data_IF_699014673861
#
_entry.id   IF_699014673861
#
_cell.length_a   1.000
_cell.length_b   1.000
_cell.length_c   1.000
_cell.angle_alpha   90.00
_cell.angle_beta   90.00
_cell.angle_gamma   90.00
#
_symmetry.space_group_name_H-M   'P 1'
#
loop_
_entity.id
_entity.type
_entity.pdbx_description
1 polymer ?
#
# COMPACT_ATOMS: atom_id res chain seq x y z
N UNK A 1 3.05 21.22 -3.18
CA UNK A 1 4.50 20.46 -4.16
C UNK A 1 5.67 21.09 -4.80
N UNK A 2 4.73 21.79 -5.85
CA UNK A 2 6.02 23.24 -6.57
C UNK A 2 7.52 23.48 -6.06
N UNK A 3 7.04 24.64 -4.88
CA UNK A 3 7.48 25.55 -4.06
C UNK A 3 7.97 24.74 -3.22
N UNK A 4 7.89 23.66 -2.70
CA UNK A 4 8.79 22.59 -1.66
C UNK A 4 9.58 21.91 -2.82
N UNK A 5 9.33 21.43 -4.05
CA UNK A 5 10.64 20.77 -4.95
C UNK A 5 11.12 21.37 -5.54
N UNK A 6 11.14 22.80 -5.05
CA UNK A 6 11.87 24.15 -6.14
C UNK A 6 13.08 23.76 -6.44
N UNK A 7 13.75 23.26 -7.32
CA UNK A 7 15.23 23.10 -7.92
C UNK A 7 15.68 21.94 -7.40
N UNK A 8 14.94 21.23 -6.46
CA UNK A 8 15.73 19.98 -6.33
C UNK A 8 15.54 18.44 -7.07
N UNK A 9 16.01 17.88 -7.72
CA UNK A 9 15.36 16.67 -8.18
C UNK A 9 15.11 15.51 -6.99
N UNK A 10 13.66 14.94 -7.49
CA UNK A 10 13.40 14.29 -7.01
C UNK A 10 12.51 12.54 -7.72
N UNK A 11 12.29 11.83 -7.02
CA UNK A 11 11.41 10.49 -7.95
C UNK A 11 9.68 11.11 -7.55
N UNK A 12 9.35 10.97 -6.28
CA UNK A 12 7.93 11.45 -6.03
C UNK A 12 7.64 12.19 -4.90
N UNK A 13 7.67 13.39 -4.60
CA UNK A 13 6.63 13.82 -3.38
C UNK A 13 5.02 13.53 -2.78
N UNK A 14 5.25 12.91 -1.85
CA UNK A 14 3.81 12.99 -1.43
C UNK A 14 3.49 13.93 -0.49
N UNK A 15 2.20 14.11 0.31
CA UNK A 15 1.14 14.96 0.66
C UNK A 15 1.06 14.37 2.20
N UNK A 16 0.94 14.59 3.27
CA UNK A 16 0.26 14.46 4.58
C UNK A 16 -1.21 14.07 4.00
N UNK A 17 -1.71 12.70 4.34
CA UNK A 17 -3.46 11.94 4.36
C UNK A 17 -3.81 11.95 5.65
N UNK A 18 -4.69 12.50 6.05
CA UNK A 18 -5.99 12.94 7.29
C UNK A 18 -7.09 12.10 7.04
N UNK A 19 -7.40 11.71 8.04
CA UNK A 19 -8.81 10.53 8.24
C UNK A 19 -10.10 11.87 8.01
N UNK A 20 -10.93 11.40 7.16
CA UNK A 20 -12.10 12.26 6.51
C UNK A 20 -12.80 11.92 7.51
N UNK A 21 -13.47 10.83 7.99
CA UNK A 21 -14.47 10.25 9.38
C UNK A 21 -13.52 9.03 10.29
N UNK A 22 -13.14 9.65 11.40
CA UNK A 22 -12.93 11.12 12.52
C UNK A 22 -11.88 11.77 11.45
N UNK A 23 -12.42 12.91 11.39
CA UNK A 23 -11.77 13.86 11.04
C UNK A 23 -10.08 13.96 11.68
N UNK A 24 -9.47 14.43 11.37
CA UNK A 24 -7.92 15.43 11.70
C UNK A 24 -6.97 14.25 12.08
N UNK A 25 -6.77 13.28 12.67
CA UNK A 25 -5.36 12.59 12.38
C UNK A 25 -4.94 12.15 11.30
N UNK A 26 -3.74 11.64 11.90
CA UNK A 26 -2.93 11.47 10.47
C UNK A 26 -3.23 9.62 10.02
N UNK A 27 -3.85 9.82 8.46
CA UNK A 27 -4.18 8.54 8.23
C UNK A 27 -2.65 8.10 7.68
N UNK A 28 -1.97 8.89 7.14
CA UNK A 28 -0.63 8.22 6.27
C UNK A 28 0.10 9.58 5.76
N UNK A 29 1.73 8.93 6.49
CA UNK A 29 2.38 10.21 6.33
C UNK A 29 4.12 9.81 5.52
N UNK A 30 3.53 8.62 5.38
CA UNK A 30 4.67 7.87 4.12
C UNK A 30 4.67 6.50 4.44
N UNK A 31 5.19 5.68 3.93
CA UNK A 31 5.29 4.35 4.42
C UNK A 31 7.11 4.29 4.20
N UNK A 32 7.08 2.39 5.09
CA UNK A 32 8.52 1.42 5.07
C UNK A 32 7.99 0.14 4.55
N UNK A 33 8.56 -0.28 4.19
CA UNK A 33 8.65 -1.59 3.19
C UNK A 33 9.79 -2.73 4.50
N UNK A 34 8.92 -3.74 5.12
CA UNK A 34 9.70 -4.54 5.80
C UNK A 34 10.39 -5.72 4.85
N UNK A 35 11.42 -5.66 4.56
CA UNK A 35 12.32 -6.35 3.48
C UNK A 35 12.46 -7.76 3.43
N UNK A 36 12.16 -8.49 4.76
CA UNK A 36 11.69 -9.71 5.25
C UNK A 36 10.76 -10.24 4.89
N UNK A 37 9.83 -9.90 5.27
CA UNK A 37 8.04 -10.13 4.70
C UNK A 37 7.42 -9.73 3.42
N UNK A 38 7.97 -8.47 2.66
CA UNK A 38 7.03 -7.88 2.11
C UNK A 38 6.26 -6.70 2.35
N UNK A 39 6.00 -7.29 3.74
CA UNK A 39 4.88 -6.24 4.63
C UNK A 39 5.01 -4.50 4.30
N UNK A 40 3.96 -3.73 4.20
CA UNK A 40 4.45 -2.26 4.39
C UNK A 40 3.98 -1.66 5.41
N UNK A 41 4.33 -0.71 6.34
CA UNK A 41 4.06 0.04 7.84
C UNK A 41 3.89 1.49 7.57
N UNK A 42 2.66 1.66 7.55
CA UNK A 42 2.64 3.09 7.49
C UNK A 42 3.16 4.32 8.86
N UNK A 43 3.36 5.59 8.44
CA UNK A 43 4.52 6.05 9.42
C UNK A 43 3.35 7.19 9.55
N UNK A 44 3.28 8.17 11.66
CA UNK A 44 2.64 8.20 11.88
C UNK A 44 1.10 8.16 11.63
N UNK A 45 0.68 6.88 11.55
CA UNK A 45 -0.26 6.92 11.74
C UNK A 45 -1.49 7.13 12.88
N UNK A 46 -2.44 7.63 13.45
CA UNK A 46 -3.22 8.30 14.61
C UNK A 46 -2.33 9.44 15.23
N UNK A 47 -1.41 9.76 14.69
CA UNK A 47 -0.77 10.91 15.46
C UNK A 47 -1.95 12.30 15.23
N UNK A 48 -1.71 13.18 15.70
CA UNK A 48 -2.02 14.48 15.11
C UNK A 48 -1.54 14.95 14.05
N UNK A 49 -2.67 16.12 13.50
CA UNK A 49 -2.28 16.82 12.10
C UNK A 49 -0.77 17.51 12.07
N UNK A 50 -0.62 18.33 12.94
CA UNK A 50 0.43 18.94 13.09
C UNK A 50 1.75 18.25 13.96
N UNK A 51 1.59 17.00 13.58
CA UNK A 51 2.74 15.64 14.49
C UNK A 51 3.61 16.26 13.18
N UNK A 52 5.19 16.01 14.04
CA UNK A 52 6.54 16.07 13.22
C UNK A 52 6.35 15.12 12.05
N UNK A 53 6.79 15.68 10.58
CA UNK A 53 7.12 15.06 9.83
C UNK A 53 8.16 13.61 9.84
N UNK A 54 7.87 12.30 9.48
CA UNK A 54 8.80 11.45 9.06
C UNK A 54 10.27 11.96 8.70
N UNK A 55 11.47 11.19 9.22
CA UNK A 55 12.69 11.06 8.79
C UNK A 55 12.25 10.92 7.16
N UNK A 56 12.38 11.94 6.26
CA UNK A 56 12.68 11.47 4.66
C UNK A 56 13.12 10.31 4.17
N UNK A 57 14.48 9.93 5.38
CA UNK A 57 15.36 8.83 4.83
C UNK A 57 14.81 7.34 4.97
N UNK A 58 13.87 7.76 6.07
CA UNK A 58 12.93 6.66 6.78
C UNK A 58 12.00 5.77 5.88
N UNK A 59 11.53 7.27 4.62
CA UNK A 59 10.52 6.67 3.97
C UNK A 59 10.68 5.54 2.50
N UNK A 60 10.48 4.66 2.71
CA UNK A 60 10.60 3.88 0.93
C UNK A 60 9.74 3.94 0.05
N UNK A 61 8.79 4.62 0.26
CA UNK A 61 7.36 5.33 -0.45
C UNK A 61 6.77 5.70 -0.08
N UNK A 62 5.92 6.75 -0.94
CA UNK A 62 4.03 7.64 -0.60
C UNK A 62 3.22 6.95 -1.13
N UNK A 63 2.09 7.31 -0.69
CA UNK A 63 1.03 6.84 -0.64
C UNK A 63 0.28 7.52 -2.03
N UNK A 64 0.05 6.59 -2.84
CA UNK A 64 -1.14 7.04 -4.08
C UNK A 64 -2.06 8.06 -3.75
N UNK A 65 -2.99 7.67 -2.48
CA UNK A 65 -4.06 8.94 -2.21
C UNK A 65 -3.65 10.57 -2.10
N UNK A 66 -1.72 10.84 -2.45
CA UNK A 66 -1.33 12.14 -2.59
C UNK A 66 0.16 12.28 -3.00
N UNK A 67 -0.25 11.96 -4.45
CA UNK A 67 1.81 11.87 -5.01
C UNK A 67 1.27 12.95 -5.98
N UNK A 68 3.08 13.14 -6.38
CA UNK A 68 3.09 13.85 -7.86
C UNK A 68 4.74 13.42 -8.02
N UNK A 69 4.83 12.31 -9.56
CA UNK A 69 5.99 11.57 -9.47
C UNK A 69 6.53 12.67 -10.68
N UNK A 70 8.13 12.72 -10.68
CA UNK A 70 9.01 13.84 -11.40
C UNK A 70 8.77 13.10 -12.82
N UNK A 71 8.99 14.23 -13.54
CA UNK A 71 9.67 13.66 -15.20
C UNK A 71 10.67 13.00 -15.35
N UNK A 72 11.61 13.21 -14.73
CA UNK A 72 12.85 12.46 -14.25
C UNK A 72 12.35 10.91 -14.13
N UNK A 73 11.64 10.58 -12.92
CA UNK A 73 11.84 9.78 -12.22
C UNK A 73 10.84 8.76 -13.59
N UNK A 74 9.72 9.09 -14.09
CA UNK A 74 9.12 8.86 -15.18
C UNK A 74 10.07 8.05 -16.38
N UNK A 75 10.54 9.23 -16.38
CA UNK A 75 11.28 8.58 -17.64
C UNK A 75 12.44 7.53 -17.18
N UNK A 76 12.73 7.32 -16.15
CA UNK A 76 13.40 6.02 -15.95
C UNK A 76 13.35 5.11 -15.51
N UNK A 77 11.87 4.71 -14.79
CA UNK A 77 11.05 3.99 -14.06
C UNK A 77 10.24 3.43 -14.93
N UNK A 78 9.66 4.50 -15.99
CA UNK A 78 8.64 4.08 -17.01
C UNK A 78 7.36 4.35 -15.89
N UNK A 79 6.09 3.66 -16.28
CA UNK A 79 4.83 4.33 -16.44
C UNK A 79 4.64 3.38 -14.97
N UNK A 80 3.23 3.25 -14.18
CA UNK A 80 3.13 3.07 -12.60
C UNK A 80 2.62 1.57 -13.32
N UNK A 81 2.95 0.47 -12.48
CA UNK A 81 2.92 -0.77 -13.28
C UNK A 81 1.36 -1.17 -12.81
N UNK A 82 0.73 -1.95 -14.19
CA UNK A 82 -0.97 -2.22 -13.78
C UNK A 82 -1.28 -3.74 -13.53
N UNK A 83 -0.07 -4.36 -13.54
CA UNK A 83 -0.11 -5.51 -13.03
C UNK A 83 -0.16 -6.08 -12.11
N UNK A 84 -0.71 -5.23 -10.61
CA UNK A 84 -0.97 -5.73 -9.58
C UNK A 84 -2.21 -5.09 -9.90
N UNK A 85 -3.52 -4.49 -10.19
CA UNK A 85 -4.57 -4.10 -10.14
C UNK A 85 -4.91 -3.29 -8.91
N UNK A 86 -4.34 -3.45 -8.22
CA UNK A 86 -4.95 -3.18 -6.40
C UNK A 86 -3.75 -3.51 -5.65
N UNK A 87 -3.34 -2.37 -4.52
CA UNK A 87 -2.21 -2.29 -3.51
C UNK A 87 -0.66 -3.07 -4.45
N UNK A 88 0.18 -1.87 -3.98
CA UNK A 88 1.57 -2.69 -4.00
C UNK A 88 2.10 -1.54 -5.60
N UNK A 89 1.12 -0.70 -6.53
CA UNK A 89 1.68 -0.66 -7.65
C UNK A 89 2.32 0.51 -7.24
N UNK A 90 1.95 1.85 -6.57
CA UNK A 90 2.91 2.57 -5.96
C UNK A 90 4.35 2.48 -5.46
N UNK A 91 4.38 1.43 -4.30
CA UNK A 91 5.19 0.60 -3.99
C UNK A 91 6.21 0.17 -4.85
N UNK A 92 5.77 -1.09 -5.90
CA UNK A 92 6.63 -1.05 -6.65
C UNK A 92 7.46 0.32 -7.95
N UNK A 93 6.72 1.12 -7.78
CA UNK A 93 6.88 2.25 -8.79
C UNK A 93 8.17 2.95 -8.27
N UNK A 94 7.59 3.10 -6.60
CA UNK A 94 9.04 3.62 -5.98
C UNK A 94 10.46 3.24 -5.90
N UNK A 95 9.90 2.04 -5.51
CA UNK A 95 11.44 1.54 -5.86
C UNK A 95 12.27 1.19 -6.55
N UNK A 96 11.76 0.91 -8.17
CA UNK A 96 12.08 0.85 -9.53
C UNK A 96 13.19 1.49 -9.95
N UNK A 97 13.24 3.07 -9.23
CA UNK A 97 14.14 4.17 -9.56
C UNK A 97 14.49 4.80 -8.19
N UNK A 98 15.29 3.84 -7.39
CA UNK A 98 15.84 4.42 -5.98
C UNK A 98 16.93 5.68 -5.96
N UNK A 99 17.32 5.77 -6.86
CA UNK A 99 18.44 6.70 -7.06
C UNK A 99 17.95 8.16 -6.91
N UNK A 100 16.70 8.49 -7.40
CA UNK A 100 16.17 9.32 -7.04
C UNK A 100 15.68 9.94 -5.59
N UNK A 101 15.84 10.65 -5.07
CA UNK A 101 15.22 11.23 -3.17
C UNK A 101 13.43 11.07 -3.25
N UNK A 102 12.90 10.20 -2.28
CA UNK A 102 11.59 10.69 -2.15
C UNK A 102 11.41 11.79 -1.01
N UNK A 103 10.35 12.97 -1.38
CA UNK A 103 9.96 14.17 -0.72
C UNK A 103 8.94 13.75 0.45
N UNK A 104 8.67 14.03 1.43
CA UNK A 104 7.52 14.75 2.19
C UNK A 104 7.26 15.94 1.97
N UNK A 105 5.96 16.69 1.61
CA UNK A 105 5.02 17.65 2.00
C UNK A 105 4.12 17.66 2.61
N UNK A 106 4.32 17.99 3.93
CA UNK A 106 2.96 18.29 5.08
C UNK A 106 2.32 18.91 4.89
N UNK A 107 2.99 20.32 4.52
CA UNK A 107 1.47 21.17 4.12
C UNK A 107 0.57 21.05 3.18
N UNK A 108 0.82 19.96 2.31
CA UNK A 108 -0.21 19.55 1.04
C UNK A 108 -0.85 17.90 2.05
N UNK A 109 -1.98 19.13 2.66
CA UNK A 109 -2.59 17.85 3.59
C UNK A 109 -3.91 17.82 2.44
N UNK A 110 -3.99 16.11 2.44
CA UNK A 110 -6.06 15.80 2.17
C UNK A 110 -6.46 15.16 2.72
N UNK A 111 -7.34 15.10 2.74
CA UNK A 111 -8.54 14.12 3.42
C UNK A 111 -8.75 13.33 2.87
N UNK A 112 -8.93 12.19 3.56
CA UNK A 112 -9.17 10.74 2.50
C UNK A 112 -10.03 9.64 3.02
N UNK A 113 -11.05 9.14 2.36
CA UNK A 113 -12.31 8.50 3.30
C UNK A 113 -11.85 7.01 2.79
N UNK A 114 -10.89 6.56 3.12
CA UNK A 114 -10.14 5.10 3.32
C UNK A 114 -11.60 4.27 3.38
N UNK A 115 -10.90 3.03 3.07
CA UNK A 115 -12.07 1.90 2.22
C UNK A 115 -13.09 1.58 2.31
N UNK A 116 -13.46 2.90 1.87
CA UNK A 116 -15.45 3.22 1.37
C UNK A 116 -15.85 2.36 0.15
N UNK A 117 -14.50 2.13 -0.87
CA UNK A 117 -14.98 1.63 -1.90
C UNK A 117 -14.47 0.19 -2.23
N UNK A 118 -13.50 -0.45 -1.85
CA UNK A 118 -13.29 -1.47 -1.82
C UNK A 118 -12.64 -2.11 -0.06
N UNK A 119 -13.48 -1.96 0.76
CA UNK A 119 -13.50 -2.37 1.97
C UNK A 119 -11.62 -2.44 2.59
N UNK A 120 -10.84 -1.50 2.53
CA UNK A 120 -9.88 -1.69 3.19
C UNK A 120 -9.87 -1.18 4.81
N UNK A 121 -8.98 -1.58 4.99
CA UNK A 121 -8.81 -1.65 7.12
C UNK A 121 -8.85 0.13 7.24
N UNK A 122 -10.26 -0.31 8.20
CA UNK A 122 -10.27 0.83 8.97
C UNK A 122 -9.91 0.85 10.38
N UNK A 123 -9.96 2.12 11.35
CA UNK A 123 -9.29 1.87 12.35
C UNK A 123 -10.74 1.11 13.58
N UNK A 124 -10.08 -0.24 14.29
CA UNK A 124 -10.95 -0.65 14.82
C UNK A 124 -11.82 -1.97 13.79
N UNK A 125 -11.56 -1.91 12.70
CA UNK A 125 -11.98 -2.90 11.76
C UNK A 125 -10.89 -3.52 10.63
N UNK A 126 -11.37 -4.71 10.42
CA UNK A 126 -10.59 -5.46 9.60
C UNK A 126 -10.92 -5.24 8.45
N UNK A 127 -9.85 -5.64 6.81
CA UNK A 127 -10.12 -5.08 6.05
C UNK A 127 -11.15 -6.62 5.37
N UNK A 128 -11.47 -5.64 4.32
CA UNK A 128 -12.58 -6.96 3.76
C UNK A 128 -11.84 -8.20 2.99
N UNK A 129 -12.29 -9.57 2.70
CA UNK A 129 -11.56 -10.36 2.23
C UNK A 129 -10.76 -9.83 0.69
N UNK A 130 -12.35 -9.22 -0.20
CA UNK A 130 -11.84 -8.71 -1.33
C UNK A 130 -10.15 -7.57 -0.76
N UNK A 131 -10.02 -6.85 0.14
CA UNK A 131 -8.87 -6.56 -0.02
C UNK A 131 -8.23 -6.93 0.43
N UNK A 132 -7.79 -7.98 1.35
CA UNK A 132 -6.54 -9.00 1.58
C UNK A 132 -6.68 -9.97 0.62
N UNK A 133 -6.81 -10.87 -0.07
CA UNK A 133 -6.86 -11.54 -1.33
C UNK A 133 -5.96 -10.23 -2.15
N UNK A 134 -6.80 -8.95 -3.15
CA UNK A 134 -5.39 -8.72 -3.35
C UNK A 134 -4.26 -7.96 -3.10
N UNK A 135 -4.33 -7.24 -1.37
CA UNK A 135 -2.50 -7.71 -0.58
C UNK A 135 -1.97 -8.43 -1.06
N UNK A 136 -2.29 -9.81 -0.68
CA UNK A 136 -1.06 -10.86 -0.32
C UNK A 136 -0.58 -10.89 -1.75
N UNK A 137 -1.78 -11.26 -2.73
CA UNK A 137 -1.20 -11.50 -4.38
C UNK A 137 -0.89 -10.31 -3.79
N UNK A 138 -0.51 -9.10 -4.31
CA UNK A 138 0.37 -8.01 -4.74
C UNK A 138 1.61 -7.95 -3.77
N UNK A 139 1.77 -8.49 -2.49
CA UNK A 139 2.76 -8.62 -1.96
C UNK A 139 3.97 -9.49 -1.95
N UNK A 140 2.81 -10.43 -3.05
CA UNK A 140 4.01 -11.60 -3.55
C UNK A 140 4.72 -11.43 -4.59
N UNK A 141 3.66 -10.83 -5.55
CA UNK A 141 4.44 -10.46 -6.71
C UNK A 141 5.59 -9.69 -6.75
N UNK A 142 5.29 -8.23 -5.59
CA UNK A 142 6.37 -7.37 -5.16
C UNK A 142 7.51 -8.42 -4.73
N UNK A 143 7.44 -9.32 -3.93
CA UNK A 143 8.75 -9.40 -3.37
C UNK A 143 9.34 -10.22 -4.46
N UNK A 144 8.76 -10.89 -5.01
CA UNK A 144 9.16 -11.98 -6.33
C UNK A 144 9.95 -11.57 -7.17
N UNK A 145 9.52 -10.30 -7.34
CA UNK A 145 10.67 -9.22 -8.03
C UNK A 145 11.60 -8.28 -8.03
N UNK A 146 11.77 -7.94 -6.61
CA UNK A 146 12.36 -7.00 -5.86
C UNK A 146 13.62 -8.34 -4.77
N UNK A 147 12.97 -9.10 -4.51
CA UNK A 147 13.56 -9.69 -3.16
C UNK A 147 13.63 -11.05 -3.11
N UNK A 148 13.58 -11.83 -4.09
CA UNK A 148 13.15 -13.25 -4.03
C UNK A 148 14.19 -14.40 -2.60
N UNK A 149 14.96 -14.11 -2.04
CA UNK A 149 15.52 -14.56 -1.05
C UNK A 149 13.99 -14.09 0.17
N UNK A 150 13.43 -13.35 0.20
CA UNK A 150 12.36 -12.70 1.57
C UNK A 150 10.70 -13.55 1.13
N UNK A 151 11.04 -14.64 -0.05
CA UNK A 151 9.86 -15.28 -0.32
C UNK A 151 9.35 -16.39 0.89
N UNK A 152 10.36 -16.86 1.14
CA UNK A 152 9.70 -17.94 2.96
C UNK A 152 9.21 -16.95 3.88
N UNK A 153 10.00 -15.57 3.97
CA UNK A 153 9.33 -14.76 5.03
C UNK A 153 7.84 -14.61 4.77
N UNK A 154 7.46 -14.00 3.49
CA UNK A 154 6.45 -13.54 3.15
C UNK A 154 5.12 -14.36 3.32
N UNK A 155 6.06 -15.98 3.01
CA UNK A 155 4.84 -17.03 2.88
C UNK A 155 4.70 -17.38 4.22
N UNK A 156 5.72 -17.57 4.83
CA UNK A 156 5.49 -17.89 6.46
C UNK A 156 4.32 -16.34 7.42
N UNK A 157 4.27 -15.47 6.81
CA UNK A 157 3.65 -14.19 7.37
C UNK A 157 2.35 -14.44 6.55
N UNK A 158 2.25 -14.28 5.53
CA UNK A 158 1.21 -15.78 4.86
C UNK A 158 -0.03 -16.40 5.21
N UNK A 159 1.11 -17.72 6.09
CA UNK A 159 -0.12 -18.54 6.92
C UNK A 159 -0.24 -17.96 7.91
N UNK A 160 0.80 -17.62 8.98
CA UNK A 160 0.43 -16.71 10.37
C UNK A 160 -0.55 -16.18 10.15
N UNK A 161 -0.94 -14.51 9.23
CA UNK A 161 -1.77 -14.13 9.05
C UNK A 161 -2.98 -14.80 8.81
N UNK A 162 -3.44 -15.84 8.14
CA UNK A 162 -4.70 -16.73 7.90
C UNK A 162 -5.12 -17.54 9.20
N UNK A 163 -3.57 -18.22 9.72
CA UNK A 163 -4.54 -18.62 11.01
C UNK A 163 -4.89 -17.56 11.85
N UNK A 164 -4.27 -16.71 12.17
CA UNK A 164 -4.65 -15.00 13.16
C UNK A 164 -6.39 -14.99 12.75
N UNK A 165 -6.43 -14.83 11.59
CA UNK A 165 -8.08 -14.85 10.60
C UNK A 165 -8.63 -16.14 11.28
N UNK A 166 -8.31 -16.94 11.10
CA UNK A 166 -8.82 -18.67 11.82
C UNK A 166 -9.70 -18.48 13.51
N UNK A 167 -8.46 -18.09 13.73
CA UNK A 167 -8.41 -17.72 15.41
C UNK A 167 -9.96 -16.62 15.41
N UNK A 168 -9.45 -15.83 15.34
CA UNK A 168 -11.20 -14.65 14.82
C UNK A 168 -12.15 -15.05 14.64
N UNK A 169 -12.40 -16.56 14.37
CA UNK A 169 -13.72 -17.25 13.59
C UNK A 169 -13.82 -15.87 12.18
N UNK A 170 -13.24 -15.74 11.12
CA UNK A 170 -13.16 -15.38 9.99
C UNK A 170 -12.63 -15.61 9.09
N UNK A 171 -13.00 -17.13 9.02
CA UNK A 171 -12.68 -17.97 7.72
C UNK A 171 -12.39 -17.42 5.93
N UNK A 172 -13.64 -16.63 5.90
CA UNK A 172 -13.46 -15.87 4.55
C UNK A 172 -12.40 -14.96 4.60
N UNK A 173 -11.78 -14.11 5.47
CA UNK A 173 -10.54 -13.17 5.03
C UNK A 173 -9.50 -14.60 4.98
N UNK A 174 -9.45 -15.50 5.78
CA UNK A 174 -8.75 -16.19 6.13
C UNK A 174 -8.01 -17.28 4.53
N UNK A 175 -9.19 -17.61 4.32
CA UNK A 175 -9.50 -17.96 2.60
C UNK A 175 -8.66 -17.00 1.58
N UNK A 176 -8.90 -16.02 1.87
CA UNK A 176 -8.49 -15.31 0.77
C UNK A 176 -7.08 -14.16 0.81
N UNK A 177 -6.60 -14.42 2.22
CA UNK A 177 -5.34 -14.07 2.72
C UNK A 177 -4.32 -15.51 1.97
N UNK A 178 -5.09 -16.85 2.14
CA UNK A 178 -4.09 -17.91 1.52
C UNK A 178 -4.25 -18.25 0.35
N UNK A 179 -5.23 -17.63 -0.10
CA UNK A 179 -5.26 -17.75 -2.14
C UNK A 179 -4.39 -16.58 -2.70
N UNK A 180 -4.68 -15.31 -1.80
CA UNK A 180 -3.90 -14.59 -2.85
C UNK A 180 -2.29 -14.50 -2.62
N UNK A 181 -2.06 -14.88 -1.25
CA UNK A 181 -0.43 -15.03 -1.31
C UNK A 181 0.15 -16.54 -1.78
N UNK A 182 -0.54 -17.81 -2.24
CA UNK A 182 -0.26 -18.63 -3.13
C UNK A 182 -0.50 -18.06 -4.44
N UNK A 183 -1.23 -16.90 -5.17
CA UNK A 183 -1.13 -16.79 -6.36
C UNK A 183 -2.75 -17.68 -6.49
N UNK A 184 -3.53 -18.11 -6.23
CA UNK A 184 -4.76 -18.77 -6.46
C UNK A 184 -5.89 -18.28 -6.99
N UNK A 185 -6.22 -18.25 -7.62
CA UNK A 185 -7.68 -17.57 -8.16
C UNK A 185 -8.44 -17.31 -6.88
N UNK A 186 -9.14 -15.68 -7.09
CA UNK A 186 -10.05 -15.40 -5.63
C UNK A 186 -11.00 -16.10 -5.00
N UNK A 187 -11.40 -15.75 -4.21
CA UNK A 187 -12.70 -16.77 -3.44
C UNK A 187 -13.92 -16.78 -4.21
N UNK A 188 -14.41 -16.95 -4.39
CA UNK A 188 -16.38 -16.96 -4.60
C UNK A 188 -16.85 -15.88 -4.63
N UNK A 189 -16.82 -15.36 -3.60
CA UNK A 189 -17.24 -13.80 -3.13
C UNK A 189 -16.53 -12.66 -3.62
N UNK A 190 -15.02 -12.90 -3.77
CA UNK A 190 -14.30 -11.96 -4.22
C UNK A 190 -14.37 -11.67 -5.87
N UNK A 191 -14.61 -13.02 -6.09
CA UNK A 191 -14.91 -12.35 -8.25
C UNK A 191 -16.35 -12.46 -8.39
N UNK A 192 -17.40 -12.86 -7.72
CA UNK A 192 -18.49 -12.09 -7.92
C UNK A 192 -18.71 -10.59 -7.76
N UNK A 193 -17.38 -9.79 -6.78
CA UNK A 193 -17.41 -8.39 -6.71
C UNK A 193 -17.03 -8.19 -8.16
N UNK A 194 -15.70 -8.53 -8.63
CA UNK A 194 -14.97 -8.16 -9.42
C UNK A 194 -16.07 -8.12 -10.71
N UNK A 195 -16.54 -9.45 -10.95
CA UNK A 195 -18.13 -9.48 -12.07
C UNK A 195 -18.94 -8.42 -11.80
N UNK A 196 -19.45 -8.47 -10.95
CA UNK A 196 -20.41 -6.98 -10.98
C UNK A 196 -19.69 -5.87 -10.95
N UNK A 197 -18.29 -5.33 -11.04
CA UNK A 197 -17.97 -4.20 -11.03
C UNK A 197 -17.14 -4.39 -13.07
N UNK A 198 -18.09 -5.26 -13.29
CA UNK A 198 -17.09 -5.23 -15.00
C UNK A 198 -15.84 -5.45 -14.70
N UNK A 199 -15.00 -6.31 -14.38
CA UNK A 199 -13.68 -6.75 -14.50
C UNK A 199 -13.92 -8.11 -14.77
N UNK A 200 -13.07 -8.26 -15.95
CA UNK A 200 -13.27 -9.47 -16.64
C UNK A 200 -11.83 -10.11 -15.71
N UNK A 201 -11.89 -11.78 -15.58
CA UNK A 201 -10.88 -12.58 -14.75
C UNK A 201 -10.28 -13.69 -15.67
#
# INVERSE_FOLDING_TARGET
>A
FATHAAGQPFAMIGGRVVYADPPGNVQIDGWIVDWRTGQTRNLNQGAPPDAPPPDPDSVDFVTGASLVASRTFISRAGLMPENYFLYYEEVDWAVSARDLPLMHCPPAMVEHRAGTAIGSQKPGQYASPFSEWFKHRARMIFVRRHRRASLYGAFAFTLAKSLQMMIRRDPRAAEAILRGGLGLPPPKAVRQRLVAGGVQL
#
